data_IF_151509440487
#
_entry.id   IF_151509440487
#
_cell.length_a   1.000
_cell.length_b   1.000
_cell.length_c   1.000
_cell.angle_alpha   90.00
_cell.angle_beta   90.00
_cell.angle_gamma   90.00
#
_symmetry.space_group_name_H-M   'P 1'
#
loop_
_entity.id
_entity.type
_entity.pdbx_description
1 polymer ?
#
# COMPACT_ATOMS: atom_id res chain seq x y z
N UNK A 1 2.63 -31.31 9.22
CA UNK A 1 2.59 -30.45 8.86
C UNK A 1 1.68 -29.56 9.87
N UNK A 2 2.79 -28.40 10.47
CA UNK A 2 2.26 -27.11 11.59
C UNK A 2 1.39 -26.16 10.79
N UNK A 3 -0.01 -26.47 10.66
CA UNK A 3 -0.46 -25.43 10.67
C UNK A 3 -0.56 -24.23 11.69
N UNK A 4 0.66 -23.44 11.99
CA UNK A 4 0.94 -22.77 12.81
C UNK A 4 0.52 -21.30 11.92
N UNK A 5 -0.79 -20.48 11.95
CA UNK A 5 -1.12 -19.14 11.20
C UNK A 5 0.03 -18.69 12.23
N UNK A 6 1.25 -17.76 11.73
CA UNK A 6 2.08 -16.90 12.08
C UNK A 6 1.25 -15.50 13.19
N UNK A 7 1.43 -15.29 14.44
CA UNK A 7 0.38 -14.42 14.64
C UNK A 7 0.27 -13.28 14.38
N UNK A 8 1.86 -12.93 13.80
CA UNK A 8 2.42 -11.51 13.06
C UNK A 8 1.87 -11.44 11.89
N UNK A 9 1.35 -12.81 10.85
CA UNK A 9 0.45 -12.04 9.66
C UNK A 9 -0.48 -11.41 10.01
N UNK A 10 -1.16 -10.96 11.16
CA UNK A 10 -2.50 -10.71 11.33
C UNK A 10 -2.49 -9.48 11.17
N UNK A 11 -1.43 -8.47 11.87
CA UNK A 11 -1.15 -7.44 11.81
C UNK A 11 -0.92 -6.54 11.36
N UNK A 12 -1.59 -4.57 11.83
CA UNK A 12 -1.43 -3.75 10.18
C UNK A 12 0.16 -3.25 10.94
N UNK A 13 0.32 -3.01 9.65
CA UNK A 13 1.54 -2.19 9.40
C UNK A 13 1.98 -1.17 9.07
N UNK A 14 2.46 -0.20 9.08
CA UNK A 14 3.16 1.68 9.19
C UNK A 14 4.17 1.54 8.29
N UNK A 15 4.02 2.27 7.00
CA UNK A 15 4.90 2.32 6.11
C UNK A 15 5.76 3.76 6.71
N UNK A 16 7.39 2.99 7.02
CA UNK A 16 8.21 4.23 7.57
C UNK A 16 9.13 4.86 6.83
N UNK A 17 9.18 4.32 5.83
CA UNK A 17 10.22 4.75 4.35
C UNK A 17 9.57 4.29 3.41
N UNK A 18 10.67 4.74 1.96
CA UNK A 18 10.50 4.45 0.80
C UNK A 18 8.66 4.89 0.62
N UNK A 19 8.46 5.69 0.96
CA UNK A 19 7.19 6.50 -0.03
C UNK A 19 6.98 6.96 -0.98
N UNK A 20 8.25 7.31 -1.54
CA UNK A 20 8.04 7.62 -2.48
C UNK A 20 7.78 6.08 -3.77
N UNK A 21 8.02 5.28 -3.30
CA UNK A 21 8.27 3.64 -4.19
C UNK A 21 6.52 3.40 -3.74
N UNK A 22 6.10 3.77 -3.29
CA UNK A 22 4.78 3.77 -3.10
C UNK A 22 3.71 4.84 -3.95
N UNK A 23 4.50 5.54 -3.64
CA UNK A 23 3.77 6.52 -4.57
C UNK A 23 4.13 6.21 -6.51
N UNK A 24 5.03 5.67 -6.75
CA UNK A 24 5.77 4.94 -7.99
C UNK A 24 4.40 3.73 -8.32
N UNK A 25 3.94 3.08 -7.48
CA UNK A 25 2.81 1.96 -7.59
C UNK A 25 1.56 2.13 -7.64
N UNK A 26 1.32 3.45 -6.70
CA UNK A 26 -0.20 4.18 -6.97
C UNK A 26 0.31 4.85 -8.56
N UNK A 27 1.08 5.68 -9.01
CA UNK A 27 0.95 6.42 -10.11
C UNK A 27 0.77 5.05 -11.28
N UNK A 28 1.67 3.70 -11.04
CA UNK A 28 1.33 2.83 -11.85
C UNK A 28 -0.38 2.27 -12.11
N UNK A 29 -0.68 2.21 -10.60
CA UNK A 29 -2.01 1.81 -10.95
C UNK A 29 -3.12 2.98 -11.36
N UNK A 30 -2.82 4.14 -11.22
CA UNK A 30 -3.30 5.38 -11.62
C UNK A 30 -3.72 4.72 -13.51
N UNK A 31 -2.25 4.79 -14.17
CA UNK A 31 -1.95 4.77 -15.27
C UNK A 31 -2.64 3.85 -15.93
N UNK A 32 -3.21 2.66 -15.48
CA UNK A 32 -4.03 1.17 -15.32
C UNK A 32 -5.59 1.51 -15.80
N UNK A 33 -5.68 2.04 -14.48
CA UNK A 33 -7.63 2.06 -14.10
C UNK A 33 -7.85 3.90 -14.13
N UNK A 34 -7.14 4.76 -13.75
CA UNK A 34 -8.06 6.16 -14.09
C UNK A 34 -7.67 6.70 -15.60
N UNK A 35 -7.55 6.39 -16.91
CA UNK A 35 -7.24 7.16 -18.24
C UNK A 35 -8.35 7.13 -18.95
N UNK A 36 -9.40 6.29 -18.08
CA UNK A 36 -11.06 5.79 -18.99
C UNK A 36 -11.54 6.76 -18.26
N UNK A 37 -11.59 7.42 -17.15
CA UNK A 37 -12.61 8.08 -16.72
C UNK A 37 -12.54 9.85 -16.43
N UNK A 38 -12.68 10.79 -16.81
CA UNK A 38 -12.74 12.35 -16.68
C UNK A 38 -12.45 12.51 -15.24
N UNK A 39 -11.60 13.04 -14.85
CA UNK A 39 -11.29 13.72 -13.48
C UNK A 39 -11.92 14.05 -12.15
N UNK A 40 -13.10 14.91 -13.25
CA UNK A 40 -14.50 15.56 -12.53
C UNK A 40 -15.34 14.34 -12.25
N UNK A 41 -15.00 12.97 -12.88
CA UNK A 41 -15.74 11.47 -12.94
C UNK A 41 -15.41 11.15 -11.66
N UNK A 42 -13.94 11.37 -10.93
CA UNK A 42 -13.42 10.32 -9.78
C UNK A 42 -14.06 10.27 -8.80
N UNK A 43 -14.58 9.46 -7.93
CA UNK A 43 -14.74 9.24 -6.33
C UNK A 43 -13.66 10.38 -6.05
N UNK A 44 -13.81 10.85 -4.38
CA UNK A 44 -12.91 10.96 -3.51
C UNK A 44 -11.52 10.63 -3.43
N UNK A 45 -11.80 8.83 -2.55
CA UNK A 45 -10.59 7.90 -2.91
C UNK A 45 -9.79 8.01 -4.12
N UNK A 46 -10.21 7.69 -5.33
CA UNK A 46 -9.72 7.81 -6.60
C UNK A 46 -9.29 9.25 -6.83
N UNK A 47 -9.81 10.32 -6.86
CA UNK A 47 -8.76 11.96 -6.48
C UNK A 47 -8.05 11.89 -5.85
N UNK A 48 -7.68 11.19 -4.75
CA UNK A 48 -6.53 11.47 -3.91
C UNK A 48 -5.56 10.34 -4.14
N UNK A 49 -5.86 8.91 -4.55
CA UNK A 49 -4.88 8.55 -5.17
C UNK A 49 -4.12 8.81 -6.25
N UNK A 50 -4.86 10.23 -7.33
CA UNK A 50 -4.11 11.11 -8.19
C UNK A 50 -3.35 12.32 -7.50
N UNK A 51 -3.61 12.37 -6.66
CA UNK A 51 -3.20 13.53 -6.06
C UNK A 51 -1.87 12.84 -5.57
N UNK A 52 -2.16 11.70 -4.83
CA UNK A 52 -0.53 11.00 -4.06
C UNK A 52 0.10 11.08 -5.54
N UNK A 53 0.16 10.29 -6.55
CA UNK A 53 0.75 9.78 -7.31
C UNK A 53 1.21 11.32 -8.13
N UNK A 54 0.63 11.73 -8.14
CA UNK A 54 1.32 13.45 -8.87
C UNK A 54 1.94 14.35 -8.13
N UNK A 55 2.52 13.47 -6.70
CA UNK A 55 3.44 14.43 -5.93
C UNK A 55 2.73 15.86 -5.27
N UNK A 56 1.15 16.11 -5.02
CA UNK A 56 0.20 16.68 -4.76
C UNK A 56 -0.04 16.93 -3.17
N UNK A 57 0.26 15.63 -2.60
CA UNK A 57 0.25 15.10 -1.21
C UNK A 57 1.78 14.81 -1.03
N UNK A 58 1.84 15.84 0.11
CA UNK A 58 3.69 15.97 0.85
C UNK A 58 3.04 14.87 2.16
N UNK A 59 2.41 15.04 2.88
CA UNK A 59 2.13 14.59 4.36
C UNK A 59 1.17 13.36 3.80
N UNK A 60 1.14 11.90 4.41
CA UNK A 60 0.11 10.82 4.55
C UNK A 60 1.31 10.23 4.70
N UNK A 61 -0.22 8.96 5.38
CA UNK A 61 1.04 7.65 6.22
C UNK A 61 -0.59 6.92 4.90
N UNK A 62 0.34 5.85 4.88
CA UNK A 62 -0.01 3.84 4.71
C UNK A 62 0.20 3.02 5.49
N UNK A 63 -0.65 2.46 5.63
CA UNK A 63 -1.23 1.08 6.55
C UNK A 63 -1.08 -0.10 5.48
N UNK A 64 -0.89 -0.81 5.89
CA UNK A 64 -0.88 -2.22 5.28
C UNK A 64 -0.88 -3.50 6.06
N UNK A 65 -1.89 -4.27 5.30
CA UNK A 65 -2.35 -5.59 6.23
C UNK A 65 -2.79 -6.73 5.36
N UNK A 66 -1.37 -7.30 5.48
CA UNK A 66 -1.20 -8.77 4.55
C UNK A 66 -2.48 -9.45 4.67
N UNK A 67 -3.51 -9.79 3.46
CA UNK A 67 -4.40 -10.75 3.35
C UNK A 67 -4.32 -12.48 2.81
N UNK A 68 -3.44 -12.32 1.83
CA UNK A 68 -2.80 -13.40 1.09
C UNK A 68 -1.53 -13.49 0.84
N UNK A 69 -1.00 -14.31 0.51
CA UNK A 69 0.99 -14.31 -0.10
C UNK A 69 0.91 -12.75 -0.71
N UNK A 70 0.44 -12.32 -1.63
CA UNK A 70 0.44 -11.71 -2.38
C UNK A 70 -0.62 -10.55 -2.55
N UNK A 71 -1.80 -10.72 -1.36
CA UNK A 71 -2.69 -9.90 -1.29
C UNK A 71 -2.66 -8.76 -0.26
N UNK A 72 -2.75 -7.58 -0.13
CA UNK A 72 -2.85 -6.44 0.97
C UNK A 72 -4.04 -5.66 0.70
N UNK A 73 -4.72 -5.56 1.91
CA UNK A 73 -5.71 -4.55 2.16
C UNK A 73 -4.68 -2.95 2.62
N UNK A 74 -4.54 -1.97 1.51
CA UNK A 74 -4.31 -0.70 2.01
C UNK A 74 -5.26 0.06 2.19
N UNK A 75 -4.46 1.31 3.14
CA UNK A 75 -4.96 1.88 4.10
C UNK A 75 -4.49 3.54 4.10
N UNK A 76 -4.55 4.26 3.20
CA UNK A 76 -4.37 5.63 2.86
C UNK A 76 -4.56 6.93 3.66
N UNK A 77 -4.77 7.48 4.53
CA UNK A 77 -4.44 8.32 5.07
C UNK A 77 -3.44 9.61 4.92
N UNK A 78 -4.72 10.18 4.47
CA UNK A 78 -3.85 12.41 3.94
C UNK A 78 -5.12 13.14 5.40
N UNK A 79 -4.23 14.14 6.50
CA UNK A 79 -5.18 14.24 7.39
C UNK A 79 -6.09 13.68 8.02
N UNK A 80 -7.66 13.81 8.01
CA UNK A 80 -8.19 13.22 8.49
C UNK A 80 -9.04 12.31 7.54
N UNK A 81 -8.45 12.32 5.94
CA UNK A 81 -9.00 11.66 5.19
C UNK A 81 -8.65 9.93 4.84
N UNK A 82 -9.28 9.38 4.39
CA UNK A 82 -8.89 7.69 4.19
C UNK A 82 -9.35 8.14 2.99
N UNK A 83 -8.69 6.75 2.55
CA UNK A 83 -9.05 6.12 1.09
C UNK A 83 -8.64 4.38 1.94
N UNK A 84 -9.65 3.17 1.46
CA UNK A 84 -8.87 1.31 1.47
C UNK A 84 -8.87 1.37 0.22
N UNK A 85 -8.12 0.31 -0.28
CA UNK A 85 -8.68 -0.88 -1.43
C UNK A 85 -8.00 -2.09 -1.06
N UNK A 86 -7.97 -3.01 -1.58
CA UNK A 86 -7.18 -4.34 -1.60
C UNK A 86 -6.47 -4.46 -3.39
N UNK A 87 -4.93 -4.70 -2.77
CA UNK A 87 -4.04 -5.13 -4.00
C UNK A 87 -3.59 -6.22 -3.94
N UNK A 88 -3.64 -6.02 -5.67
CA UNK A 88 -2.79 -7.60 -5.94
C UNK A 88 -1.66 -7.82 -6.26
N UNK A 89 -0.52 -8.01 -5.45
CA UNK A 89 0.82 -7.62 -5.66
C UNK A 89 1.31 -8.41 -6.37
N UNK A 90 1.09 -8.17 -7.95
CA UNK A 90 1.77 -9.35 -9.26
C UNK A 90 3.23 -9.04 -9.54
N UNK A 91 3.39 -7.15 -9.25
CA UNK A 91 5.18 -7.81 -9.02
C UNK A 91 5.63 -8.27 -8.32
N UNK A 92 5.04 -8.53 -6.85
CA UNK A 92 5.60 -9.49 -6.03
C UNK A 92 6.17 -11.26 -6.00
N UNK A 93 4.54 -11.30 -6.80
CA UNK A 93 4.59 -12.65 -7.64
C UNK A 93 5.14 -13.00 -8.10
N UNK A 94 5.59 -11.98 -8.95
CA UNK A 94 6.50 -12.66 -10.40
C UNK A 94 8.01 -12.61 -9.53
N UNK A 95 8.26 -11.54 -8.71
CA UNK A 95 9.96 -11.58 -8.42
C UNK A 95 9.63 -12.63 -7.75
N UNK A 96 8.95 -13.30 -6.92
CA UNK A 96 9.02 -14.51 -6.37
C UNK A 96 9.48 -15.98 -7.13
N UNK A 97 8.15 -15.85 -8.25
CA UNK A 97 8.32 -16.98 -9.50
C UNK A 97 9.98 -16.79 -10.09
N UNK A 98 10.31 -15.70 -10.59
CA UNK A 98 11.42 -15.58 -11.18
C UNK A 98 12.72 -16.03 -10.23
N UNK A 99 12.92 -15.43 -9.04
CA UNK A 99 13.96 -16.36 -7.87
C UNK A 99 13.60 -17.82 -7.70
N UNK A 100 12.62 -18.17 -7.78
CA UNK A 100 12.68 -19.83 -7.90
C UNK A 100 12.96 -20.58 -9.07
N UNK A 101 13.10 -19.79 -10.01
CA UNK A 101 13.92 -20.17 -11.08
C UNK A 101 14.93 -19.81 -11.49
N UNK A 102 15.82 -19.34 -10.28
CA UNK A 102 17.33 -18.54 -10.28
C UNK A 102 17.30 -17.75 -11.43
N UNK A 103 16.72 -16.83 -11.96
CA UNK A 103 16.33 -15.48 -12.91
C UNK A 103 16.67 -14.07 -12.02
N UNK A 104 17.80 -14.41 -11.20
CA UNK A 104 17.81 -12.96 -10.69
C UNK A 104 17.89 -11.58 -11.67
N UNK A 105 18.61 -11.65 -12.41
CA UNK A 105 18.54 -10.65 -13.22
C UNK A 105 17.26 -9.91 -14.31
N UNK A 106 16.38 -10.33 -14.33
CA UNK A 106 15.21 -10.50 -14.73
C UNK A 106 14.47 -8.62 -14.34
N UNK A 107 13.98 -7.84 -14.81
CA UNK A 107 13.37 -6.39 -15.23
C UNK A 107 12.90 -5.85 -14.22
N UNK A 108 11.62 -7.42 -13.49
CA UNK A 108 10.90 -7.14 -12.74
C UNK A 108 11.93 -6.89 -11.22
N UNK A 109 13.24 -7.14 -11.12
CA UNK A 109 13.38 -6.33 -9.89
C UNK A 109 13.99 -5.69 -9.94
N UNK A 110 13.70 -4.28 -10.78
CA UNK A 110 13.90 -2.97 -10.66
C UNK A 110 12.54 -2.47 -10.03
N UNK A 111 11.53 -2.85 -9.99
CA UNK A 111 10.05 -2.11 -9.84
C UNK A 111 9.80 -2.67 -8.12
N UNK A 112 9.19 -1.38 -7.93
CA UNK A 112 9.26 -1.98 -6.25
C UNK A 112 7.46 -2.39 -6.01
N UNK A 113 7.15 -3.19 -5.33
CA UNK A 113 6.24 -4.00 -4.95
C UNK A 113 5.87 -3.56 -3.47
N UNK A 114 3.81 -4.43 -3.62
CA UNK A 114 4.05 -3.70 -1.81
C UNK A 114 4.41 -4.78 -0.84
N UNK A 115 4.54 -6.01 -1.58
CA UNK A 115 5.47 -7.33 -0.46
C UNK A 115 6.52 -6.77 0.44
N UNK A 116 7.26 -6.19 -0.63
CA UNK A 116 8.87 -5.86 -0.07
C UNK A 116 8.32 -4.48 0.49
N UNK A 117 7.86 -3.70 0.22
CA UNK A 117 7.23 -2.49 1.29
C UNK A 117 7.02 -2.38 2.83
N UNK A 118 5.92 -3.87 2.95
CA UNK A 118 5.29 -4.86 3.72
C UNK A 118 6.89 -5.17 4.81
N UNK A 119 7.18 -5.62 4.04
CA UNK A 119 8.44 -6.82 4.76
C UNK A 119 9.63 -5.78 5.38
N UNK A 120 10.19 -5.00 4.74
CA UNK A 120 11.50 -4.25 4.94
C UNK A 120 10.98 -2.81 5.22
N UNK A 121 10.32 -1.50 4.81
CA UNK A 121 10.15 -0.49 5.04
C UNK A 121 8.47 -0.42 6.03
N UNK A 122 8.31 -1.08 6.31
CA UNK A 122 6.87 -1.22 7.77
C UNK A 122 7.03 -1.24 8.59
N UNK A 123 6.61 -0.65 9.83
CA UNK A 123 6.62 -0.97 11.33
C UNK A 123 5.45 -1.60 11.67
N UNK A 124 5.08 -2.71 12.67
CA UNK A 124 4.04 -3.04 13.44
C UNK A 124 3.30 -1.46 14.31
N UNK A 125 1.67 -1.81 14.14
CA UNK A 125 1.37 -0.04 14.71
C UNK A 125 0.21 -0.95 15.45
N UNK A 126 0.15 -0.04 16.56
CA UNK A 126 -1.09 -0.56 17.38
C UNK A 126 -2.60 0.34 16.70
N UNK A 127 -3.36 -0.46 17.24
CA UNK A 127 -4.82 0.05 16.19
C UNK A 127 -5.10 1.71 16.81
N UNK A 128 -4.72 2.61 17.83
CA UNK A 128 -4.84 3.80 18.34
C UNK A 128 -4.21 4.22 17.44
N UNK A 129 -3.16 3.79 16.32
CA UNK A 129 -2.40 5.10 15.50
C UNK A 129 -2.88 5.37 14.47
N UNK A 130 -4.50 3.95 14.35
CA UNK A 130 -4.72 4.18 12.68
C UNK A 130 -6.25 4.99 12.99
N UNK A 131 -6.36 5.41 14.65
CA UNK A 131 -7.46 6.52 14.60
C UNK A 131 -7.56 7.68 14.16
N UNK A 132 -8.75 8.34 13.45
CA UNK A 132 -8.10 10.07 13.81
C UNK A 132 -8.81 10.04 15.02
N UNK A 133 -8.10 11.42 15.44
CA UNK A 133 -7.86 12.05 16.71
C UNK A 133 -9.44 12.44 16.89
N UNK A 134 -10.37 12.02 17.83
CA UNK A 134 -11.79 12.58 17.82
C UNK A 134 -11.35 14.12 18.21
N UNK A 135 -12.07 15.55 17.21
CA UNK A 135 -12.30 16.38 17.50
C UNK A 135 -14.30 16.23 18.42
N UNK A 136 -13.40 16.04 20.04
CA UNK A 136 -14.28 16.25 20.92
C UNK A 136 -13.88 15.55 21.98
N UNK A 137 -12.29 15.74 22.69
CA UNK A 137 -12.50 16.28 24.37
C UNK A 137 -11.97 17.38 24.49
N UNK A 138 -13.27 17.99 24.49
CA UNK A 138 -13.47 19.67 25.16
C UNK A 138 -13.98 19.02 26.18
N UNK A 139 -13.60 19.65 27.43
CA UNK A 139 -13.95 19.42 28.62
C UNK A 139 -15.78 20.15 29.15
#
# INVERSE_FOLDING_TARGET
MENSIDPKREEWRKLISKKDDFRKIVSTLNDFYIPKIPFSKLDEGQRMRVRLAKGKIKNFDVFLKKTDDHEFLIFLKVADRFESWIHQDGVGQAKEHFSKEGKTDHLVFRFPCIGELYEKHSAFVREEEMKTPNAKDSA
#
